data_IF_107884094802
#
_entry.id   IF_107884094802
#
_cell.length_a   1.000
_cell.length_b   1.000
_cell.length_c   1.000
_cell.angle_alpha   90.00
_cell.angle_beta   90.00
_cell.angle_gamma   90.00
#
_symmetry.space_group_name_H-M   'P 1'
#
loop_
_entity.id
_entity.type
_entity.pdbx_description
1 polymer ?
#
# COMPACT_ATOMS: atom_id res chain seq x y z
N UNK A 1 -13.52 14.67 64.07
CA UNK A 1 -14.37 15.78 63.03
C UNK A 1 -13.21 15.00 61.57
N UNK A 2 -14.33 14.18 61.02
CA UNK A 2 -13.67 13.57 60.28
C UNK A 2 -13.73 13.22 58.79
N UNK A 3 -12.58 14.11 58.06
CA UNK A 3 -12.13 14.68 57.26
C UNK A 3 -12.61 13.78 55.63
N UNK A 4 -14.20 14.41 54.88
CA UNK A 4 -13.92 12.98 54.16
C UNK A 4 -13.88 13.96 52.95
N UNK A 5 -12.30 13.69 52.03
CA UNK A 5 -12.42 14.13 51.25
C UNK A 5 -13.00 13.55 49.92
N UNK A 6 -13.58 14.23 48.60
CA UNK A 6 -14.41 13.10 47.05
C UNK A 6 -13.27 12.24 46.83
N UNK A 7 -13.68 11.39 46.49
CA UNK A 7 -12.87 10.47 45.23
C UNK A 7 -12.80 10.79 43.82
N UNK A 8 -12.15 11.69 43.35
CA UNK A 8 -12.97 11.93 42.01
C UNK A 8 -12.48 10.51 41.12
N UNK A 9 -13.83 9.66 40.85
CA UNK A 9 -13.51 8.82 39.81
C UNK A 9 -12.53 9.69 38.30
N UNK A 10 -12.07 9.26 37.99
CA UNK A 10 -11.06 9.24 36.68
C UNK A 10 -11.89 8.18 36.04
N UNK A 11 -12.79 8.29 35.50
CA UNK A 11 -13.08 7.35 34.62
C UNK A 11 -12.38 7.49 33.29
N UNK A 12 -11.45 7.03 32.78
CA UNK A 12 -9.86 6.91 31.88
C UNK A 12 -10.99 5.66 31.23
N UNK A 13 -11.88 6.47 29.80
CA UNK A 13 -12.18 5.89 29.20
C UNK A 13 -11.21 6.00 27.77
N UNK A 14 -10.02 5.20 27.81
CA UNK A 14 -8.87 5.31 26.61
C UNK A 14 -9.73 5.37 25.51
N UNK A 15 -9.44 6.25 24.82
CA UNK A 15 -9.89 6.15 23.30
C UNK A 15 -9.60 4.83 22.75
N UNK A 16 -10.51 4.54 21.81
CA UNK A 16 -10.18 2.76 21.17
C UNK A 16 -8.70 3.50 20.08
N UNK A 17 -8.13 2.63 19.97
CA UNK A 17 -6.93 2.12 19.83
C UNK A 17 -7.31 2.47 17.69
N UNK A 18 -6.50 3.45 17.10
CA UNK A 18 -6.88 3.93 15.82
C UNK A 18 -6.62 3.04 15.12
N UNK A 19 -7.46 2.37 14.52
CA UNK A 19 -7.87 1.22 13.23
C UNK A 19 -6.48 0.94 12.55
N UNK A 20 -5.90 -0.02 12.01
CA UNK A 20 -4.94 0.06 11.50
C UNK A 20 -5.30 -0.04 9.68
N UNK A 21 -4.82 0.94 8.84
CA UNK A 21 -5.34 1.08 7.21
C UNK A 21 -4.95 -0.45 6.87
N UNK A 22 -6.00 -0.45 6.09
CA UNK A 22 -5.78 -2.09 5.29
C UNK A 22 -5.26 -1.38 3.91
N UNK A 23 -4.28 -2.06 3.28
CA UNK A 23 -3.38 -2.10 1.77
C UNK A 23 -3.99 -3.25 1.45
N UNK A 24 -4.59 -3.26 0.24
CA UNK A 24 -4.82 -4.39 -0.61
C UNK A 24 -3.43 -4.22 -1.41
N UNK A 25 -2.45 -5.52 -1.62
CA UNK A 25 -1.29 -5.54 -2.68
C UNK A 25 -2.18 -6.45 -3.75
N UNK A 26 -2.15 -6.55 -4.99
CA UNK A 26 -2.76 -7.21 -6.29
C UNK A 26 -1.24 -7.29 -6.69
N UNK A 27 -0.51 -8.24 -6.60
CA UNK A 27 0.75 -8.74 -7.47
C UNK A 27 0.64 -10.32 -7.37
N UNK A 28 1.02 -10.91 -8.79
CA UNK A 28 1.02 -12.51 -9.01
C UNK A 28 1.80 -13.23 -8.45
N UNK A 29 3.05 -12.40 -8.88
CA UNK A 29 4.52 -13.10 -7.63
C UNK A 29 4.60 -13.31 -5.92
N UNK A 30 4.32 -14.69 -6.24
CA UNK A 30 4.28 -14.84 -4.72
C UNK A 30 5.02 -14.28 -4.10
N UNK A 31 6.39 -14.40 -3.96
CA UNK A 31 7.69 -14.00 -3.32
C UNK A 31 7.57 -12.28 -2.85
N UNK A 32 7.39 -11.87 -4.37
CA UNK A 32 7.41 -10.16 -4.09
C UNK A 32 6.29 -9.81 -3.95
N UNK A 33 4.79 -10.25 -3.70
CA UNK A 33 3.62 -9.92 -3.16
C UNK A 33 3.78 -10.12 -1.50
N UNK A 34 4.25 -11.28 -1.16
CA UNK A 34 4.65 -11.90 0.12
C UNK A 34 5.94 -10.37 0.49
N UNK A 35 6.85 -10.19 0.03
CA UNK A 35 7.94 -9.26 0.99
C UNK A 35 7.07 -7.72 0.66
N UNK A 36 6.81 -7.56 -0.04
CA UNK A 36 5.92 -6.01 -0.05
C UNK A 36 4.72 -6.19 0.73
N UNK A 37 3.92 -7.57 1.51
CA UNK A 37 3.08 -7.37 2.37
C UNK A 37 3.67 -7.78 4.02
N UNK A 38 4.59 -8.50 4.16
CA UNK A 38 5.76 -8.25 5.20
C UNK A 38 6.17 -6.95 5.04
N UNK A 39 6.95 -6.52 4.67
CA UNK A 39 7.56 -4.55 4.60
C UNK A 39 6.14 -3.91 5.29
N UNK A 40 4.94 -4.02 4.75
CA UNK A 40 3.80 -3.09 5.31
C UNK A 40 3.43 -3.51 6.20
N UNK A 41 3.39 -4.46 7.13
CA UNK A 41 2.99 -4.86 8.19
C UNK A 41 4.31 -4.43 9.19
N UNK A 42 5.31 -4.37 9.05
CA UNK A 42 6.31 -3.71 9.62
C UNK A 42 5.75 -2.09 10.23
N UNK A 43 5.30 -1.70 8.95
CA UNK A 43 4.89 -0.19 9.36
C UNK A 43 3.98 0.11 9.62
N UNK A 44 3.19 -1.17 10.12
CA UNK A 44 2.03 -1.27 11.28
C UNK A 44 0.41 -0.85 10.47
N UNK A 45 0.64 -1.39 8.96
CA UNK A 45 -0.35 -1.72 8.17
C UNK A 45 -1.10 -2.93 8.62
N UNK A 46 -2.37 -3.32 8.06
CA UNK A 46 -3.25 -4.29 7.66
C UNK A 46 -3.00 -4.82 6.07
N UNK A 47 -1.53 -5.41 5.59
CA UNK A 47 -1.40 -5.99 4.33
C UNK A 47 -2.42 -7.24 3.97
N UNK A 48 -3.33 -7.09 2.75
CA UNK A 48 -3.85 -8.39 2.46
C UNK A 48 -3.71 -8.42 0.96
N UNK A 49 -3.19 -9.54 0.37
CA UNK A 49 -2.49 -9.80 -0.82
C UNK A 49 -3.89 -10.65 -1.48
N UNK A 50 -3.80 -10.15 -2.85
CA UNK A 50 -4.58 -11.15 -4.35
C UNK A 50 -3.59 -11.20 -4.74
N UNK A 51 -3.10 -12.38 -6.04
CA UNK A 51 -2.58 -13.25 -7.07
C UNK A 51 -3.35 -12.81 -8.48
N UNK A 52 -5.10 -12.65 -8.05
CA UNK A 52 -5.48 -12.18 -9.42
C UNK A 52 -6.56 -10.87 -9.03
N UNK A 53 -7.22 -10.28 -10.14
CA UNK A 53 -8.06 -9.55 -9.57
C UNK A 53 -9.37 -9.75 -8.84
N UNK A 54 -9.78 -10.89 -9.70
CA UNK A 54 -11.11 -11.91 -8.84
C UNK A 54 -10.91 -11.72 -7.47
N UNK A 55 -9.56 -12.39 -6.82
CA UNK A 55 -9.82 -12.24 -5.74
C UNK A 55 -9.30 -11.05 -5.06
N UNK A 56 -8.78 -10.14 -5.16
CA UNK A 56 -8.48 -8.53 -5.29
C UNK A 56 -10.32 -8.42 -4.36
N UNK A 57 -10.90 -7.93 -5.75
CA UNK A 57 -12.27 -7.35 -5.54
C UNK A 57 -12.88 -8.73 -4.52
N UNK A 58 -13.04 -9.56 -4.82
CA UNK A 58 -13.64 -10.55 -3.23
C UNK A 58 -13.29 -10.17 -2.46
N UNK A 59 -12.05 -9.69 -1.74
CA UNK A 59 -11.22 -9.50 -0.20
C UNK A 59 -11.54 -8.38 -0.27
N UNK A 60 -11.88 -7.14 -0.79
CA UNK A 60 -12.22 -5.73 -0.82
C UNK A 60 -13.48 -5.55 -0.46
N UNK A 61 -14.37 -6.15 -0.72
CA UNK A 61 -15.77 -6.23 -0.38
C UNK A 61 -16.01 -6.22 1.14
N UNK A 62 -14.92 -7.44 1.62
CA UNK A 62 -15.28 -8.02 3.46
C UNK A 62 -14.32 -7.01 4.29
N UNK A 63 -13.59 -6.38 3.52
CA UNK A 63 -12.13 -5.57 3.74
C UNK A 63 -12.13 -3.89 3.66
N UNK A 64 -13.29 -3.37 2.94
CA UNK A 64 -12.92 -2.05 2.32
C UNK A 64 -10.96 -1.42 2.56
N UNK A 65 -10.51 -1.72 1.61
CA UNK A 65 -9.19 -1.29 1.64
C UNK A 65 -9.11 0.42 1.76
N UNK A 66 -8.04 0.83 2.31
CA UNK A 66 -7.80 2.82 2.62
C UNK A 66 -7.05 2.67 1.29
N UNK A 67 -6.14 1.61 0.70
CA UNK A 67 -5.06 1.95 -0.49
C UNK A 67 -4.93 0.31 -0.96
N UNK A 68 -5.24 0.76 -2.55
CA UNK A 68 -4.69 -0.54 -3.15
C UNK A 68 -3.14 -0.06 -3.96
N UNK A 69 -2.35 -1.03 -3.65
CA UNK A 69 -1.63 -1.61 -4.62
C UNK A 69 -0.60 -2.67 -5.12
N UNK A 70 -1.30 -1.94 -6.58
CA UNK A 70 -1.42 -2.71 -7.70
C UNK A 70 -0.11 -2.88 -8.67
N UNK A 71 0.04 -4.04 -9.11
CA UNK A 71 1.43 -4.42 -10.27
C UNK A 71 0.66 -4.38 -11.34
N UNK A 72 1.17 -3.51 -12.70
CA UNK A 72 0.86 -3.65 -13.93
C UNK A 72 1.67 -4.86 -14.67
N UNK A 73 2.64 -5.37 -13.81
CA UNK A 73 3.02 -6.34 -14.84
C UNK A 73 2.72 -7.67 -14.50
N UNK A 74 0.85 -7.71 -14.39
CA UNK A 74 0.49 -9.06 -14.28
C UNK A 74 0.13 -9.66 -14.91
N UNK A 75 0.57 -11.07 -15.47
CA UNK A 75 0.23 -12.22 -16.36
C UNK A 75 -0.86 -12.17 -17.67
N UNK A 76 -2.25 -11.75 -17.02
CA UNK A 76 -3.16 -11.52 -17.18
C UNK A 76 -4.37 -11.56 -16.21
N UNK A 77 -5.37 -10.55 -16.37
CA UNK A 77 -5.66 -9.77 -17.75
C UNK A 77 -4.49 -8.71 -17.58
N UNK A 78 -4.70 -7.28 -18.48
CA UNK A 78 -3.66 -5.74 -18.68
C UNK A 78 -4.11 -5.40 -17.73
N UNK A 79 -2.92 -4.77 -16.69
CA UNK A 79 -2.75 -4.02 -15.69
C UNK A 79 -3.62 -2.49 -16.23
N UNK A 80 -3.67 -2.52 -16.79
CA UNK A 80 -4.73 -1.16 -17.35
C UNK A 80 -6.10 -1.56 -17.25
N UNK A 81 -6.56 -2.77 -17.53
CA UNK A 81 -8.11 -3.01 -17.27
C UNK A 81 -8.34 -3.35 -15.78
N UNK A 82 -7.02 -3.75 -15.57
CA UNK A 82 -7.35 -4.12 -13.64
C UNK A 82 -7.47 -2.75 -13.43
N UNK A 83 -6.92 -1.60 -13.52
CA UNK A 83 -6.93 -0.24 -12.47
C UNK A 83 -8.18 0.54 -12.91
N UNK A 84 -8.79 0.05 -14.13
CA UNK A 84 -10.28 0.18 -14.51
C UNK A 84 -11.14 -0.16 -13.89
N UNK A 85 -11.13 -1.66 -13.90
CA UNK A 85 -12.12 -1.98 -12.99
C UNK A 85 -12.16 -2.16 -11.17
N UNK A 86 -11.06 -2.08 -11.03
CA UNK A 86 -10.40 -1.63 -9.59
C UNK A 86 -11.36 -0.22 -9.18
N UNK A 87 -11.12 0.46 -9.95
CA UNK A 87 -11.61 2.14 -9.97
C UNK A 87 -13.27 1.53 -10.49
N UNK A 88 -13.91 1.22 -11.07
CA UNK A 88 -15.06 0.60 -11.01
C UNK A 88 -15.86 0.27 -10.27
N UNK A 89 -15.42 -0.34 -8.87
CA UNK A 89 -16.00 -1.45 -8.28
C UNK A 89 -16.28 -0.48 -6.57
N UNK A 90 -17.74 -0.51 -6.45
CA UNK A 90 -18.15 -0.11 -5.28
C UNK A 90 -16.85 -0.01 -3.89
N UNK A 91 -16.44 -1.38 -4.11
CA UNK A 91 -15.42 -2.09 -2.48
C UNK A 91 -14.51 -0.84 -2.86
N UNK A 92 -13.86 -0.37 -4.00
CA UNK A 92 -12.36 -0.40 -3.87
C UNK A 92 -12.32 1.69 -4.54
N UNK A 93 -13.59 1.64 -5.29
CA UNK A 93 -13.51 3.03 -5.70
C UNK A 93 -12.93 4.42 -5.37
N UNK A 94 -12.91 4.34 -3.99
CA UNK A 94 -12.70 5.48 -3.47
C UNK A 94 -10.82 5.33 -2.76
N UNK A 95 -10.89 4.26 -2.73
CA UNK A 95 -9.24 4.05 -2.16
C UNK A 95 -8.38 4.63 -3.15
N UNK A 96 -6.94 5.13 -2.75
CA UNK A 96 -5.89 5.77 -3.52
C UNK A 96 -5.47 4.30 -4.22
N UNK A 97 -4.98 4.58 -5.25
CA UNK A 97 -4.23 3.46 -6.25
C UNK A 97 -3.21 3.93 -6.49
N UNK A 98 -1.64 2.90 -6.13
CA UNK A 98 -0.18 2.77 -6.58
C UNK A 98 -0.18 2.01 -7.38
N UNK A 99 0.48 2.48 -8.10
CA UNK A 99 0.63 1.70 -9.24
C UNK A 99 1.90 0.95 -9.08
N UNK A 100 2.29 -0.14 -8.99
CA UNK A 100 4.26 -0.74 -9.53
C UNK A 100 4.46 -0.98 -10.91
N UNK A 101 5.47 -0.40 -11.12
CA UNK A 101 5.30 -0.87 -12.92
C UNK A 101 6.93 -1.20 -13.10
N UNK A 102 7.12 -2.04 -14.07
CA UNK A 102 8.87 -2.94 -14.19
C UNK A 102 8.62 -2.27 -15.76
N UNK A 103 8.11 -1.44 -16.61
CA UNK A 103 8.22 -0.93 -17.86
C UNK A 103 7.72 0.67 -18.18
N UNK A 104 7.78 0.79 -19.49
CA UNK A 104 7.35 2.04 -19.92
C UNK A 104 5.67 2.00 -19.52
N UNK A 105 5.40 3.49 -18.61
CA UNK A 105 4.08 3.68 -18.36
C UNK A 105 3.56 4.37 -19.20
N UNK A 106 2.39 3.85 -20.10
CA UNK A 106 1.55 4.68 -20.98
C UNK A 106 0.65 4.78 -20.75
N UNK A 107 -0.02 5.80 -19.91
CA UNK A 107 -1.40 5.75 -19.09
C UNK A 107 -2.04 7.14 -20.22
N UNK A 108 -2.95 6.64 -20.47
CA UNK A 108 -3.85 7.69 -21.16
C UNK A 108 -3.79 9.14 -19.69
N UNK A 109 -4.76 10.29 -20.40
CA UNK A 109 -4.60 11.13 -19.26
C UNK A 109 -5.88 10.86 -18.24
N UNK A 110 -6.87 10.21 -18.77
CA UNK A 110 -7.76 9.46 -18.15
C UNK A 110 -7.65 8.59 -16.87
N UNK A 111 -6.37 7.69 -17.26
CA UNK A 111 -5.73 6.36 -16.67
C UNK A 111 -5.10 7.54 -15.46
N UNK A 112 -4.40 8.23 -15.76
CA UNK A 112 -3.82 8.73 -15.30
C UNK A 112 -4.20 9.94 -13.77
N UNK A 113 -4.99 9.95 -14.12
CA UNK A 113 -6.66 10.89 -13.33
C UNK A 113 -6.62 9.98 -12.17
N UNK A 114 -6.57 8.50 -11.94
CA UNK A 114 -7.22 7.19 -11.27
C UNK A 114 -5.98 6.75 -10.38
N UNK A 115 -4.64 7.53 -10.54
CA UNK A 115 -3.57 6.90 -10.08
C UNK A 115 -3.66 8.36 -8.96
N UNK A 116 -3.10 7.25 -7.34
CA UNK A 116 -2.42 8.45 -6.30
C UNK A 116 -0.47 8.84 -6.69
N UNK A 117 -0.21 7.60 -7.33
CA UNK A 117 1.35 7.50 -7.34
C UNK A 117 1.63 6.27 -8.07
N UNK A 118 2.94 6.24 -8.21
CA UNK A 118 3.48 5.22 -9.37
C UNK A 118 4.87 5.03 -8.54
N UNK A 119 5.74 3.83 -8.25
CA UNK A 119 6.81 3.07 -8.16
C UNK A 119 7.42 2.39 -9.22
N UNK A 120 8.56 2.86 -9.59
CA UNK A 120 9.02 2.00 -11.10
C UNK A 120 9.96 0.91 -10.30
N UNK A 121 9.88 -0.25 -11.01
CA UNK A 121 10.75 -1.33 -10.78
C UNK A 121 11.90 -1.07 -11.65
N UNK A 122 13.21 -1.78 -11.12
CA UNK A 122 13.70 -1.98 -9.41
C UNK A 122 13.20 -0.36 -8.63
N UNK A 123 12.65 -0.79 -7.36
CA UNK A 123 12.78 0.22 -6.11
C UNK A 123 13.51 -0.32 -5.29
N UNK A 124 13.38 0.80 -4.59
CA UNK A 124 14.04 0.60 -3.15
C UNK A 124 12.79 0.75 -1.95
N UNK A 125 13.02 -0.24 -1.15
CA UNK A 125 11.59 0.07 -0.41
C UNK A 125 11.49 0.99 0.35
N UNK A 126 11.73 2.00 0.30
CA UNK A 126 11.81 3.06 0.77
C UNK A 126 10.68 4.28 0.65
N UNK A 127 11.15 4.01 -0.92
CA UNK A 127 10.82 5.19 -1.96
C UNK A 127 9.11 4.34 -1.81
N UNK A 128 8.94 2.99 -2.08
CA UNK A 128 7.72 2.42 -2.57
C UNK A 128 7.14 2.62 -0.91
N UNK A 129 7.36 2.60 0.09
CA UNK A 129 6.78 2.80 1.65
C UNK A 129 6.10 4.58 1.71
N UNK A 130 7.45 4.94 1.15
CA UNK A 130 6.94 6.79 0.90
C UNK A 130 5.80 7.13 0.29
N UNK A 131 5.75 6.48 -1.19
CA UNK A 131 4.38 6.79 -1.55
C UNK A 131 2.94 5.93 -1.53
N UNK A 132 3.15 4.78 -0.80
CA UNK A 132 1.97 4.09 0.63
C UNK A 132 1.64 5.29 0.90
N UNK A 133 2.62 5.29 2.35
CA UNK A 133 2.10 6.87 2.94
C UNK A 133 1.65 7.74 2.63
N UNK A 134 2.37 8.22 1.59
CA UNK A 134 1.77 9.72 0.76
C UNK A 134 0.05 9.38 0.55
N UNK A 135 0.02 8.42 -0.05
CA UNK A 135 -1.21 8.49 -0.78
C UNK A 135 -2.05 7.70 0.26
N UNK A 136 -1.81 7.58 1.55
CA UNK A 136 -2.87 6.79 2.43
C UNK A 136 -2.68 8.35 3.59
N UNK A 137 -2.14 9.86 3.33
CA UNK A 137 -1.59 10.90 3.84
C UNK A 137 -0.89 11.11 5.37
N UNK A 138 -0.32 10.04 5.41
CA UNK A 138 0.61 9.15 6.40
C UNK A 138 2.16 10.07 6.25
N UNK A 139 3.02 10.53 7.64
CA UNK A 139 3.90 10.77 7.44
C UNK A 139 4.47 10.32 6.72
N UNK A 140 5.72 11.04 5.54
CA UNK A 140 6.59 10.60 4.74
C UNK A 140 8.13 9.97 5.59
N UNK A 141 8.91 9.78 5.37
CA UNK A 141 10.05 9.34 6.08
C UNK A 141 11.45 10.03 5.26
N UNK A 142 11.93 10.96 5.27
CA UNK A 142 13.04 10.97 4.54
C UNK A 142 14.28 10.07 4.62
N UNK A 143 14.26 9.91 3.12
CA UNK A 143 14.72 8.74 2.38
C UNK A 143 16.12 9.25 1.80
N UNK A 144 17.71 9.10 2.25
CA UNK A 144 18.61 9.63 1.53
C UNK A 144 18.34 8.53 0.62
N UNK A 145 19.17 9.27 -0.87
CA UNK A 145 18.84 8.33 -1.70
C UNK A 145 20.35 7.40 -1.32
N UNK A 146 20.14 5.97 -1.39
CA UNK A 146 21.32 5.31 -1.10
C UNK A 146 22.22 5.83 -2.87
N UNK A 147 23.32 5.85 -2.31
CA UNK A 147 24.49 5.96 -3.85
C UNK A 147 24.48 4.62 -3.75
N UNK A 148 23.77 3.70 -5.07
CA UNK A 148 24.50 2.75 -5.37
C UNK A 148 25.53 2.86 -6.30
N UNK A 149 26.71 2.67 -6.11
CA UNK A 149 28.08 2.30 -6.82
C UNK A 149 27.98 1.79 -7.65
N UNK A 150 28.21 1.69 -8.74
CA UNK A 150 27.73 1.27 -10.35
C UNK A 150 28.76 0.01 -10.49
N UNK A 151 29.66 0.09 -9.34
CA UNK A 151 30.59 -0.93 -9.13
C UNK A 151 30.11 -2.10 -7.91
N UNK A 152 28.93 -2.13 -7.12
CA UNK A 152 28.59 -2.57 -6.29
C UNK A 152 27.89 -4.03 -7.89
N UNK A 153 27.28 -3.66 -8.34
CA UNK A 153 26.09 -4.29 -9.53
C UNK A 153 27.56 -5.20 -10.16
N UNK A 154 28.96 -5.23 -10.54
CA UNK A 154 29.31 -6.23 -11.21
C UNK A 154 30.55 -6.85 -9.62
N UNK A 155 30.20 -7.16 -8.66
CA UNK A 155 30.65 -8.09 -7.52
C UNK A 155 30.36 -8.42 -7.53
N UNK A 156 28.72 -8.85 -7.17
CA UNK A 156 27.77 -10.21 -7.15
C UNK A 156 26.95 -10.57 -8.04
N UNK A 157 27.81 -10.60 -8.99
CA UNK A 157 26.97 -11.79 -10.68
C UNK A 157 26.17 -12.53 -10.01
N UNK A 158 25.25 -12.85 -10.44
CA UNK A 158 24.03 -13.75 -10.31
C UNK A 158 23.57 -13.63 -11.84
#
# INVERSE_FOLDING_TARGET
MANHAPRVAVNGRSAPAPRRKVVLVLEDHASVGGLIAALLRQEGYRAVRAWDPQEALRLARGRSPDLVLLDLNLAYPDGLEILREVRSNEATRRAPIVLVSGGELNLSSADAELVAGVVRKPFDIDVMLNEVRRALGDPVVEVQPRQYDAQDYYLHGY
#
